data_IF_238978772196
#
_entry.id   IF_238978772196
#
_cell.length_a   1.000
_cell.length_b   1.000
_cell.length_c   1.000
_cell.angle_alpha   90.00
_cell.angle_beta   90.00
_cell.angle_gamma   90.00
#
_symmetry.space_group_name_H-M   'P 1'
#
loop_
_entity.id
_entity.type
_entity.pdbx_description
1 polymer ?
#
# COMPACT_ATOMS: atom_id res chain seq x y z
N UNK A 1 -10.52 1.89 -28.57
CA UNK A 1 -9.59 2.42 -27.37
C UNK A 1 -10.22 2.66 -26.31
N UNK A 2 -9.89 2.01 -25.10
CA UNK A 2 -11.03 1.76 -24.54
C UNK A 2 -10.37 2.75 -23.17
N UNK A 3 -11.85 3.52 -23.02
CA UNK A 3 -11.22 5.04 -21.83
C UNK A 3 -11.24 4.59 -20.83
N UNK A 4 -10.44 4.67 -20.08
CA UNK A 4 -10.75 5.96 -19.02
C UNK A 4 -11.28 5.15 -17.82
N UNK A 5 -11.06 3.98 -16.28
CA UNK A 5 -11.43 3.67 -15.70
C UNK A 5 -11.06 4.19 -14.66
N UNK A 6 -11.49 5.57 -14.74
CA UNK A 6 -11.39 6.67 -13.75
C UNK A 6 -12.38 6.68 -12.22
N UNK A 7 -12.08 5.66 -11.74
CA UNK A 7 -12.98 5.25 -10.13
C UNK A 7 -12.40 5.83 -9.42
N UNK A 8 -12.90 7.13 -9.64
CA UNK A 8 -13.22 7.90 -8.38
C UNK A 8 -13.82 7.87 -7.19
N UNK A 9 -13.40 6.87 -6.31
CA UNK A 9 -13.56 6.78 -5.10
C UNK A 9 -13.89 7.95 -3.96
N UNK A 10 -14.50 8.56 -4.16
CA UNK A 10 -14.54 9.92 -3.15
C UNK A 10 -14.99 9.47 -0.93
N UNK A 11 -14.31 10.36 -0.62
CA UNK A 11 -14.84 10.78 0.99
C UNK A 11 -14.30 9.25 1.70
N UNK A 12 -13.69 9.63 2.81
CA UNK A 12 -13.86 10.46 4.37
C UNK A 12 -12.70 10.27 5.10
N UNK A 13 -11.99 11.71 5.08
CA UNK A 13 -11.68 12.68 6.10
C UNK A 13 -12.19 12.51 7.49
N UNK A 14 -11.99 11.07 7.81
CA UNK A 14 -11.77 11.21 9.79
C UNK A 14 -10.50 11.65 10.09
N UNK A 15 -10.65 12.64 9.99
CA UNK A 15 -9.66 13.61 11.18
C UNK A 15 -9.58 12.54 12.98
N UNK A 16 -8.53 11.59 12.30
CA UNK A 16 -7.90 11.10 13.68
C UNK A 16 -6.63 12.36 14.30
N UNK A 17 -7.54 13.15 15.03
CA UNK A 17 -6.34 13.78 15.81
C UNK A 17 -5.78 12.87 17.20
N UNK A 18 -4.83 12.50 16.91
CA UNK A 18 -3.93 11.61 17.81
C UNK A 18 -3.39 10.09 17.63
N UNK A 19 -2.36 10.21 17.55
CA UNK A 19 -0.76 10.39 18.23
C UNK A 19 0.09 10.42 17.17
N UNK A 20 1.09 11.56 17.58
CA UNK A 20 2.01 11.79 17.87
C UNK A 20 3.35 10.36 18.14
N UNK A 21 4.15 10.38 17.08
CA UNK A 21 5.56 9.90 17.27
C UNK A 21 6.09 9.31 16.41
N UNK A 22 7.90 9.69 16.38
CA UNK A 22 8.60 9.02 14.76
C UNK A 22 8.55 9.58 13.72
N UNK A 23 9.35 10.52 13.89
CA UNK A 23 9.82 11.03 12.61
C UNK A 23 10.93 9.67 11.93
N UNK A 24 10.77 8.67 10.71
CA UNK A 24 11.69 7.75 10.69
C UNK A 24 11.82 8.23 9.02
N UNK A 25 13.62 8.61 8.96
CA UNK A 25 13.94 8.85 7.77
C UNK A 25 13.28 8.50 6.53
N UNK A 26 13.51 9.02 5.24
CA UNK A 26 13.54 8.49 4.12
C UNK A 26 13.88 7.37 4.03
N UNK A 27 13.03 6.14 4.27
CA UNK A 27 12.82 4.69 4.19
C UNK A 27 12.95 4.93 2.72
N UNK A 28 14.20 3.83 1.99
CA UNK A 28 14.50 3.87 0.90
C UNK A 28 13.30 2.82 0.06
N UNK A 29 13.51 2.65 -1.09
CA UNK A 29 12.75 1.48 -1.73
C UNK A 29 12.26 0.31 -1.23
N UNK A 30 13.65 0.01 -0.65
CA UNK A 30 13.86 -1.55 0.40
C UNK A 30 13.05 -1.64 1.33
N UNK A 31 13.24 -0.25 2.27
CA UNK A 31 12.79 -0.48 3.78
C UNK A 31 10.94 -0.13 3.31
N UNK A 32 11.04 -0.01 2.34
CA UNK A 32 9.04 -0.11 1.81
C UNK A 32 8.55 -1.71 1.29
N UNK A 33 9.58 -1.77 0.75
CA UNK A 33 9.47 -3.49 0.07
C UNK A 33 9.63 -4.79 1.47
N UNK A 34 10.65 -4.10 2.51
CA UNK A 34 10.47 -4.96 3.43
C UNK A 34 8.92 -4.97 4.17
N UNK A 35 8.67 -3.72 4.76
CA UNK A 35 7.26 -3.27 5.32
C UNK A 35 6.20 -4.35 4.34
N UNK A 36 6.07 -4.25 3.41
CA UNK A 36 4.97 -4.75 2.54
C UNK A 36 5.16 -6.10 2.58
N UNK A 37 6.06 -6.54 2.74
CA UNK A 37 6.41 -8.21 2.83
C UNK A 37 5.80 -8.29 4.07
N UNK A 38 6.17 -7.35 4.95
CA UNK A 38 5.71 -7.92 6.37
C UNK A 38 4.50 -7.92 6.55
N UNK A 39 4.01 -6.90 6.06
CA UNK A 39 2.30 -6.60 6.01
C UNK A 39 1.33 -7.78 5.14
N UNK A 40 2.19 -8.36 4.22
CA UNK A 40 1.37 -9.47 3.43
C UNK A 40 1.60 -10.48 4.42
N UNK A 41 3.00 -11.01 4.90
CA UNK A 41 3.19 -12.64 6.10
C UNK A 41 2.18 -12.67 6.71
N UNK A 42 1.36 -11.22 7.57
CA UNK A 42 0.44 -10.86 8.11
C UNK A 42 -0.82 -12.17 8.74
N UNK A 43 -1.27 -12.38 7.37
CA UNK A 43 -2.16 -13.26 6.74
C UNK A 43 -3.78 -12.46 6.91
N UNK A 44 -3.60 -11.15 6.72
CA UNK A 44 -5.19 -10.25 6.57
C UNK A 44 -6.00 -11.06 5.51
N UNK A 45 -7.14 -11.05 5.97
CA UNK A 45 -8.35 -11.74 4.59
C UNK A 45 -8.03 -10.59 3.68
N UNK A 46 -7.86 -11.07 2.48
CA UNK A 46 -7.76 -10.13 1.44
C UNK A 46 -8.26 -10.66 -0.56
N UNK A 47 -8.77 -10.60 -0.75
CA UNK A 47 -9.07 -11.00 -1.73
C UNK A 47 -8.01 -11.54 -3.09
N UNK A 48 -8.23 -12.48 -4.21
CA UNK A 48 -6.92 -12.57 -4.63
C UNK A 48 -6.63 -11.30 -5.64
N UNK A 49 -7.82 -10.04 -5.98
CA UNK A 49 -7.97 -9.33 -6.39
C UNK A 49 -6.85 -8.34 -5.78
N UNK A 50 -7.06 -8.03 -4.99
CA UNK A 50 -6.28 -7.17 -4.31
C UNK A 50 -4.97 -8.13 -3.87
N UNK A 51 -4.64 -8.97 -3.64
CA UNK A 51 -3.32 -9.41 -3.23
C UNK A 51 -2.53 -9.73 -5.13
N UNK A 52 -3.02 -10.03 -5.92
CA UNK A 52 -2.46 -9.38 -7.12
C UNK A 52 -1.77 -7.73 -7.01
N UNK A 53 -2.89 -7.13 -7.06
CA UNK A 53 -2.38 -5.59 -7.32
C UNK A 53 -1.36 -5.08 -6.67
N UNK A 54 -1.31 -6.00 -5.38
CA UNK A 54 -0.31 -5.44 -3.84
C UNK A 54 0.99 -6.12 -5.21
N UNK A 55 1.37 -7.20 -5.43
CA UNK A 55 2.20 -7.94 -5.98
C UNK A 55 2.65 -7.21 -7.11
N UNK A 56 1.55 -6.49 -8.02
CA UNK A 56 1.55 -6.21 -9.45
C UNK A 56 2.60 -4.60 -9.10
N UNK A 57 2.35 -3.77 -8.15
CA UNK A 57 2.77 -2.61 -7.61
C UNK A 57 4.26 -2.82 -7.04
N UNK A 58 4.59 -4.20 -6.36
CA UNK A 58 5.70 -4.23 -5.56
C UNK A 58 6.66 -4.53 -6.55
N UNK A 59 6.31 -5.38 -8.04
CA UNK A 59 7.07 -6.08 -9.11
C UNK A 59 7.46 -4.60 -9.77
N UNK A 60 6.28 -3.66 -10.14
CA UNK A 60 6.47 -2.56 -10.94
C UNK A 60 7.55 -1.25 -10.18
N UNK A 61 7.35 -1.46 -9.28
CA UNK A 61 8.22 -0.40 -8.31
C UNK A 61 10.01 -0.95 -8.10
N UNK A 62 10.03 -2.70 -8.24
CA UNK A 62 11.28 -2.74 -8.37
C UNK A 62 12.11 -2.90 -9.41
N UNK A 63 11.05 -2.63 -10.65
CA UNK A 63 11.45 -2.21 -11.97
C UNK A 63 11.87 -0.78 -12.22
N UNK A 64 11.01 0.16 -11.81
CA UNK A 64 11.63 1.72 -11.41
C UNK A 64 12.98 1.68 -10.83
N UNK A 65 13.01 1.08 -9.94
CA UNK A 65 14.36 1.20 -8.81
C UNK A 65 15.54 0.86 -9.92
N UNK A 66 14.91 -0.40 -10.61
CA UNK A 66 16.19 -0.79 -11.45
C UNK A 66 16.95 0.27 -12.65
N UNK A 67 15.53 0.92 -13.16
CA UNK A 67 15.83 1.91 -14.42
C UNK A 67 16.20 3.49 -13.33
N UNK A 68 16.75 3.43 -12.17
CA UNK A 68 17.08 4.67 -11.51
C UNK A 68 15.90 5.63 -11.43
N UNK A 69 14.48 5.25 -11.58
CA UNK A 69 13.12 5.86 -10.97
C UNK A 69 12.76 6.02 -9.88
N UNK A 70 13.55 5.94 -8.80
CA UNK A 70 13.65 5.77 -7.16
C UNK A 70 12.29 6.79 -7.26
N UNK A 71 11.79 8.03 -7.59
CA UNK A 71 10.77 8.61 -6.94
C UNK A 71 9.45 7.49 -7.77
N UNK A 72 9.10 7.90 -8.75
CA UNK A 72 7.88 6.64 -9.34
C UNK A 72 7.60 5.51 -8.44
N UNK A 73 8.82 4.68 -8.20
CA UNK A 73 8.89 3.63 -7.62
C UNK A 73 8.35 3.70 -6.32
N UNK A 74 8.80 4.82 -5.38
CA UNK A 74 8.54 5.00 -4.08
C UNK A 74 7.12 5.21 -3.72
N UNK A 75 6.32 6.31 -5.15
CA UNK A 75 5.11 5.99 -5.33
C UNK A 75 4.30 5.26 -4.90
N UNK A 76 4.82 3.88 -6.14
CA UNK A 76 3.51 2.82 -6.25
C UNK A 76 4.17 1.73 -4.90
N UNK A 77 5.14 1.97 -4.31
CA UNK A 77 4.98 1.42 -2.92
C UNK A 77 4.00 1.98 -1.76
N UNK A 78 4.39 3.23 -1.96
CA UNK A 78 3.37 4.15 -1.02
C UNK A 78 2.03 3.55 -1.06
N UNK A 79 1.50 3.47 -2.20
CA UNK A 79 -0.14 3.12 -2.87
C UNK A 79 -0.15 1.53 -2.38
N UNK A 80 0.78 0.98 -2.51
CA UNK A 80 0.52 -0.87 -2.03
C UNK A 80 0.17 -0.71 -0.54
N UNK A 81 1.71 0.16 0.43
CA UNK A 81 0.97 0.15 1.62
C UNK A 81 -0.33 0.97 2.39
N UNK A 82 -0.83 1.67 1.49
CA UNK A 82 -2.21 2.21 1.99
C UNK A 82 -3.40 1.25 1.47
N UNK A 83 -3.12 0.14 1.02
CA UNK A 83 -4.04 -0.44 0.40
C UNK A 83 -4.29 -1.56 1.46
N UNK A 84 -3.20 -2.47 2.01
CA UNK A 84 -2.36 -3.19 2.66
C UNK A 84 -3.05 -2.56 4.41
N UNK A 85 -3.01 -1.31 4.54
CA UNK A 85 -3.13 -0.66 6.06
C UNK A 85 -5.31 -1.08 5.69
N UNK A 86 -5.51 -0.15 5.07
CA UNK A 86 -6.88 -0.57 4.42
C UNK A 86 -7.42 -2.00 4.57
N UNK A 87 -6.80 -2.90 3.97
CA UNK A 87 -7.04 -4.04 4.39
C UNK A 87 -6.67 -5.15 5.87
N UNK A 88 -6.06 -4.13 6.14
CA UNK A 88 -5.38 -4.95 7.75
C UNK A 88 -6.63 -3.84 8.92
N UNK A 89 -6.92 -2.75 8.68
CA UNK A 89 -8.45 -2.16 9.42
C UNK A 89 -9.86 -3.13 8.97
N UNK A 90 -9.95 -3.64 7.79
CA UNK A 90 -11.16 -4.42 7.62
C UNK A 90 -11.18 -5.98 7.77
N UNK A 91 -9.89 -6.32 8.17
CA UNK A 91 -9.84 -7.74 8.68
C UNK A 91 -10.09 -7.72 10.07
N UNK A 92 -9.48 -6.55 10.60
CA UNK A 92 -9.78 -6.34 12.18
C UNK A 92 -10.98 -6.22 12.22
N UNK A 93 -11.95 -5.35 11.78
CA UNK A 93 -12.92 -4.91 11.94
C UNK A 93 -14.00 -5.99 11.88
N UNK A 94 -13.59 -6.76 11.07
CA UNK A 94 -14.33 -8.24 10.80
C UNK A 94 -14.61 -9.53 11.69
N UNK A 95 -13.40 -9.05 12.28
CA UNK A 95 -12.79 -9.87 13.83
C UNK A 95 -13.31 -9.34 14.71
N UNK A 96 -13.67 -8.06 15.42
CA UNK A 96 -14.69 -7.67 16.16
C UNK A 96 -16.13 -7.74 16.08
N UNK A 97 -16.49 -8.42 15.27
CA UNK A 97 -17.92 -8.59 15.16
C UNK A 97 -18.15 -10.70 15.37
#
# INVERSE_FOLDING_TARGET
>A
MKSKLIIGLLIILLAVAGCSSSGSKSSGPDDKIATINTMMAKGYEMSRNQRETINQMVEEGKKLVSQGKTEEANKLFDEALKLLEVIAETDRFNKSE
#
